data_IF_220517047422
#
_entry.id   IF_220517047422
#
_cell.length_a   1.000
_cell.length_b   1.000
_cell.length_c   1.000
_cell.angle_alpha   90.00
_cell.angle_beta   90.00
_cell.angle_gamma   90.00
#
_symmetry.space_group_name_H-M   'P 1'
#
loop_
_entity.id
_entity.type
_entity.pdbx_description
1 polymer ?
#
# COMPACT_ATOMS: atom_id res chain seq x y z
N UNK A 1 -1.05 10.01 -6.99
CA UNK A 1 0.04 8.20 -7.91
C UNK A 1 0.25 7.76 -6.81
N UNK A 2 0.78 8.36 -5.46
CA UNK A 2 1.80 7.62 -5.00
C UNK A 2 1.82 6.26 -4.44
N UNK A 3 0.49 5.88 -4.39
CA UNK A 3 -0.17 4.62 -3.75
C UNK A 3 0.04 3.46 -4.67
N UNK A 4 -0.36 3.94 -5.98
CA UNK A 4 0.10 2.55 -7.50
C UNK A 4 1.85 2.45 -7.21
N UNK A 5 2.58 3.99 -7.46
CA UNK A 5 4.03 4.05 -7.87
C UNK A 5 4.48 2.89 -6.77
N UNK A 6 3.72 2.78 -5.75
CA UNK A 6 4.50 2.59 -4.47
C UNK A 6 4.22 1.25 -4.39
N UNK A 7 3.07 0.57 -5.13
CA UNK A 7 2.45 -0.73 -5.46
C UNK A 7 3.66 -1.11 -6.40
N UNK A 8 4.09 -0.66 -7.77
CA UNK A 8 4.80 -0.91 -8.93
C UNK A 8 6.26 -1.06 -8.78
N UNK A 9 6.85 -0.40 -7.44
CA UNK A 9 8.17 0.08 -6.77
C UNK A 9 8.15 -1.31 -6.10
N UNK A 10 7.83 -1.57 -5.39
CA UNK A 10 7.83 -2.67 -4.44
C UNK A 10 7.27 -4.15 -4.73
N UNK A 11 6.81 -4.29 -5.57
CA UNK A 11 6.53 -5.61 -6.20
C UNK A 11 6.97 -5.78 -7.14
N UNK A 12 6.89 -6.94 -7.59
CA UNK A 12 7.36 -8.16 -8.62
C UNK A 12 6.66 -7.91 -9.83
N UNK A 13 7.00 -7.07 -11.30
CA UNK A 13 6.06 -7.11 -12.12
C UNK A 13 5.48 -8.31 -13.00
N UNK A 14 4.60 -7.93 -13.33
CA UNK A 14 3.43 -9.74 -13.59
C UNK A 14 3.07 -10.29 -12.02
N UNK A 15 3.12 -9.28 -11.11
CA UNK A 15 2.22 -9.77 -9.62
C UNK A 15 1.41 -9.34 -9.38
N UNK A 16 -0.09 -10.02 -9.35
CA UNK A 16 -1.05 -9.63 -8.90
C UNK A 16 -1.16 -8.36 -8.69
N UNK A 17 -0.52 -8.18 -7.72
CA UNK A 17 -0.40 -6.47 -6.55
C UNK A 17 -0.26 -5.41 -7.77
N UNK A 18 0.84 -6.10 -8.83
CA UNK A 18 1.89 -5.24 -9.34
C UNK A 18 0.46 -4.50 -10.72
N UNK A 19 0.06 -5.70 -11.29
CA UNK A 19 -0.81 -5.85 -12.54
C UNK A 19 -2.08 -4.62 -12.11
N UNK A 20 -2.61 -5.40 -10.82
CA UNK A 20 -4.21 -3.90 -10.46
C UNK A 20 -3.38 -2.93 -10.18
N UNK A 21 -2.25 -2.29 -9.72
CA UNK A 21 -1.74 -1.04 -9.62
C UNK A 21 -1.95 -0.22 -10.57
N UNK A 22 -1.71 -0.87 -11.86
CA UNK A 22 -1.67 -0.40 -12.91
C UNK A 22 -3.00 0.20 -13.68
N UNK A 23 -4.15 -1.00 -13.63
CA UNK A 23 -5.08 -1.00 -13.76
C UNK A 23 -6.14 0.43 -13.44
N UNK A 24 -5.53 -0.17 -11.30
CA UNK A 24 -6.34 1.67 -10.84
C UNK A 24 -5.73 2.52 -11.36
N UNK A 25 -4.76 2.95 -11.36
CA UNK A 25 -4.06 3.84 -12.07
C UNK A 25 -4.55 4.68 -13.24
N UNK A 26 -5.06 3.66 -14.21
CA UNK A 26 -5.84 3.92 -15.19
C UNK A 26 -7.31 5.02 -15.02
N UNK A 27 -7.89 3.65 -14.12
CA UNK A 27 -8.76 4.38 -13.95
C UNK A 27 -9.71 5.27 -12.83
N UNK A 28 -8.14 5.51 -11.98
CA UNK A 28 -8.92 6.58 -11.29
C UNK A 28 -8.60 7.91 -12.15
N UNK A 29 -7.33 7.97 -12.75
CA UNK A 29 -6.94 8.94 -13.87
C UNK A 29 -8.06 9.27 -14.57
N UNK A 30 -8.54 8.07 -15.33
CA UNK A 30 -9.95 8.09 -16.22
C UNK A 30 -11.01 9.20 -15.57
N UNK A 31 -11.08 9.15 -13.80
CA UNK A 31 -12.42 9.18 -13.27
C UNK A 31 -12.13 10.75 -12.52
N UNK A 32 -11.06 10.66 -12.22
CA UNK A 32 -10.29 12.41 -12.12
C UNK A 32 -10.91 13.31 -13.28
N UNK A 33 -10.22 12.73 -14.35
CA UNK A 33 -10.61 13.58 -15.41
C UNK A 33 -12.01 14.00 -15.90
N UNK A 34 -12.83 12.86 -15.71
CA UNK A 34 -14.02 13.20 -16.09
C UNK A 34 -14.87 14.24 -14.82
N UNK A 35 -14.44 14.12 -13.88
CA UNK A 35 -14.60 15.20 -12.98
C UNK A 35 -14.04 16.23 -12.64
N UNK A 36 -13.20 16.47 -13.55
CA UNK A 36 -12.22 17.91 -13.55
C UNK A 36 -13.22 18.37 -14.84
N UNK A 37 -13.86 17.61 -16.00
CA UNK A 37 -14.47 18.37 -17.24
C UNK A 37 -16.05 18.13 -16.25
N UNK A 38 -16.53 17.39 -15.68
CA UNK A 38 -17.71 17.89 -15.42
C UNK A 38 -18.48 18.94 -14.51
N UNK A 39 -17.09 19.69 -14.08
CA UNK A 39 -16.90 20.76 -12.89
C UNK A 39 -17.43 21.17 -11.77
N UNK A 40 -17.53 20.08 -10.87
CA UNK A 40 -18.15 19.94 -9.73
C UNK A 40 -17.49 19.61 -8.74
N UNK A 41 -16.34 19.14 -8.55
CA UNK A 41 -15.29 18.77 -7.58
C UNK A 41 -14.11 19.40 -7.68
N UNK A 42 -14.05 20.64 -6.94
CA UNK A 42 -12.77 21.33 -6.63
C UNK A 42 -11.94 20.66 -5.57
N UNK A 43 -11.16 18.94 -6.09
CA UNK A 43 -10.51 18.27 -4.89
C UNK A 43 -9.45 18.81 -5.31
N UNK A 44 -8.51 19.70 -4.50
CA UNK A 44 -7.46 20.65 -4.38
C UNK A 44 -6.44 19.83 -5.24
N UNK A 45 -5.85 19.91 -5.90
CA UNK A 45 -4.25 19.94 -6.16
C UNK A 45 -3.32 19.57 -5.74
N UNK A 46 -2.84 18.42 -5.50
CA UNK A 46 -1.87 17.68 -5.19
C UNK A 46 -0.93 17.57 -6.84
N UNK A 47 -0.94 18.46 -6.73
CA UNK A 47 0.53 18.78 -7.85
C UNK A 47 1.16 18.14 -7.16
N UNK A 48 1.97 17.26 -7.42
CA UNK A 48 3.63 16.69 -7.13
C UNK A 48 3.64 14.90 -7.85
N UNK A 49 3.51 15.94 -9.56
CA UNK A 49 4.14 15.33 -10.27
C UNK A 49 5.67 15.83 -10.15
N UNK A 50 6.54 14.45 -9.63
CA UNK A 50 7.90 14.85 -9.99
C UNK A 50 8.86 13.64 -10.41
N UNK A 51 8.58 13.31 -11.64
CA UNK A 51 9.76 12.32 -11.96
C UNK A 51 11.20 13.00 -12.26
N UNK A 52 11.98 12.10 -11.38
CA UNK A 52 13.45 12.69 -11.35
C UNK A 52 14.28 11.12 -10.46
N UNK A 53 14.37 10.42 -11.43
CA UNK A 53 15.78 9.56 -12.24
C UNK A 53 16.63 9.23 -10.84
N UNK A 54 17.18 8.03 -11.21
CA UNK A 54 19.04 7.84 -10.66
C UNK A 54 18.60 7.25 -9.07
N UNK A 55 19.95 6.00 -8.90
CA UNK A 55 19.92 5.11 -7.80
C UNK A 55 21.20 5.74 -7.36
N UNK A 56 21.28 6.62 -6.30
CA UNK A 56 22.49 7.65 -5.93
C UNK A 56 22.58 6.81 -4.40
N UNK A 57 23.71 6.19 -4.15
CA UNK A 57 23.79 5.38 -3.24
C UNK A 57 24.38 6.43 -2.25
N UNK A 58 24.58 5.16 -0.58
CA UNK A 58 25.34 5.61 0.39
C UNK A 58 25.36 7.26 0.53
N UNK A 59 25.10 7.07 2.46
CA UNK A 59 25.48 8.18 3.32
C UNK A 59 24.61 8.07 4.85
N UNK A 60 25.39 7.19 5.77
CA UNK A 60 25.06 6.96 6.77
C UNK A 60 24.74 8.33 7.51
N UNK A 61 23.49 8.55 8.29
CA UNK A 61 23.37 9.45 9.75
C UNK A 61 22.29 9.07 10.30
N UNK A 62 23.05 8.87 11.49
CA UNK A 62 22.33 8.39 13.00
C UNK A 62 21.56 9.77 13.71
N UNK A 63 20.52 8.93 14.18
CA UNK A 63 20.15 9.88 15.34
C UNK A 63 19.17 9.67 16.02
N UNK A 64 19.48 8.78 17.29
CA UNK A 64 18.67 8.84 18.40
C UNK A 64 16.50 8.74 18.70
N UNK A 65 16.54 7.18 18.79
CA UNK A 65 15.44 7.50 20.11
C UNK A 65 14.46 7.84 20.15
N UNK A 66 13.71 7.08 20.02
CA UNK A 66 11.99 6.94 20.63
C UNK A 66 11.91 5.54 21.08
N UNK A 67 11.74 5.35 21.72
CA UNK A 67 10.70 3.92 22.55
C UNK A 67 9.43 4.76 22.30
N UNK A 68 8.37 3.72 21.60
CA UNK A 68 7.13 3.89 21.57
C UNK A 68 6.68 2.69 21.85
N UNK A 69 6.18 1.99 23.08
CA UNK A 69 5.69 1.16 23.68
C UNK A 69 4.74 0.52 22.80
N UNK A 70 4.86 -0.82 22.47
CA UNK A 70 3.73 -1.54 21.49
C UNK A 70 2.28 -2.00 22.46
N UNK A 71 1.32 -1.21 22.14
CA UNK A 71 0.61 -2.09 23.05
C UNK A 71 -0.13 -3.06 22.18
N UNK A 72 -0.45 -4.10 22.68
CA UNK A 72 -0.16 -5.74 21.87
C UNK A 72 -1.52 -5.43 21.76
N UNK A 73 -1.97 -5.11 20.27
CA UNK A 73 -3.44 -5.95 20.17
C UNK A 73 -3.75 -7.29 20.23
N UNK A 74 -4.38 -7.59 21.30
CA UNK A 74 -5.25 -8.77 21.49
C UNK A 74 -5.80 -9.50 19.94
N UNK A 75 -4.95 -10.09 19.50
CA UNK A 75 -5.42 -10.91 18.20
C UNK A 75 -6.01 -11.94 18.68
N UNK A 76 -7.70 -11.82 18.18
CA UNK A 76 -8.29 -12.98 18.43
C UNK A 76 -7.91 -14.12 17.62
N UNK A 77 -7.29 -14.97 18.57
CA UNK A 77 -7.58 -16.66 18.35
C UNK A 77 -8.45 -17.42 17.67
N UNK A 78 -9.01 -17.67 16.78
CA UNK A 78 -9.62 -18.68 16.03
C UNK A 78 -9.23 -19.93 17.39
N UNK A 79 -9.87 -20.52 18.19
CA UNK A 79 -9.74 -21.29 18.31
C UNK A 79 -10.62 -22.51 17.67
N UNK A 80 -9.77 -23.12 16.83
CA UNK A 80 -10.50 -24.58 16.30
C UNK A 80 -10.75 -25.46 16.86
N UNK A 81 -12.13 -25.85 17.09
CA UNK A 81 -12.42 -26.64 17.78
C UNK A 81 -12.65 -27.94 17.34
N UNK A 82 -10.90 -28.57 16.86
CA UNK A 82 -11.30 -29.64 15.93
C UNK A 82 -9.96 -30.52 16.61
N UNK A 83 -10.12 -30.84 17.69
CA UNK A 83 -9.22 -31.82 18.35
C UNK A 83 -10.22 -32.72 19.69
N UNK A 84 -11.04 -33.22 19.29
CA UNK A 84 -11.36 -34.47 20.43
C UNK A 84 -11.69 -35.96 19.63
N UNK A 85 -10.77 -36.50 19.94
CA UNK A 85 -10.27 -38.23 20.37
C UNK A 85 -10.75 -38.91 18.96
N UNK A 86 -9.28 -39.14 18.68
CA UNK A 86 -9.04 -40.70 18.72
C UNK A 86 -9.66 -42.12 19.10
N UNK A 87 -10.25 -42.61 18.38
CA UNK A 87 -10.04 -44.54 18.51
C UNK A 87 -9.16 -44.68 19.88
N UNK A 88 -10.01 -45.63 20.26
CA UNK A 88 -9.80 -47.06 21.09
C UNK A 88 -10.78 -47.75 21.31
N UNK A 89 -10.40 -49.11 21.08
CA UNK A 89 -11.19 -50.42 21.64
C UNK A 89 -12.69 -50.79 21.06
#
# INVERSE_FOLDING_TARGET
MLLCINAQTYNVEGSLIYEDSIVLQSVFTSARERLQKDGDLALGTDDQDTDEDGPSTAAEHGSEEKTKKRKSRHVRRYISDDDDTEESD
#
